data_IF_926994277863
#
_entry.id   IF_926994277863
#
_cell.length_a   1.000
_cell.length_b   1.000
_cell.length_c   1.000
_cell.angle_alpha   90.00
_cell.angle_beta   90.00
_cell.angle_gamma   90.00
#
_symmetry.space_group_name_H-M   'P 1'
#
loop_
_entity.id
_entity.type
_entity.pdbx_description
1 polymer ?
#
# COMPACT_ATOMS: atom_id res chain seq x y z
N UNK A 1 24.84 -2.42 17.57
CA UNK A 1 23.07 -2.84 17.72
C UNK A 1 22.71 -3.87 17.29
N UNK A 2 22.15 -4.39 18.32
CA UNK A 2 21.24 -6.03 18.17
C UNK A 2 20.03 -5.91 17.66
N UNK A 3 19.60 -6.75 17.14
CA UNK A 3 18.57 -6.98 16.16
C UNK A 3 17.21 -7.45 17.58
N UNK A 4 16.14 -7.41 17.86
CA UNK A 4 14.93 -6.79 18.66
C UNK A 4 14.82 -8.30 18.79
N UNK A 5 14.37 -8.68 19.97
CA UNK A 5 14.69 -10.08 20.03
C UNK A 5 13.05 -10.90 19.39
N UNK A 6 12.13 -10.49 19.24
CA UNK A 6 11.11 -10.58 18.58
C UNK A 6 11.34 -10.83 16.64
N UNK A 7 12.16 -10.31 16.50
CA UNK A 7 12.53 -9.77 14.89
C UNK A 7 13.69 -10.72 14.91
N UNK A 8 14.54 -11.35 15.59
CA UNK A 8 15.64 -12.12 15.67
C UNK A 8 15.33 -13.74 15.56
N UNK A 9 13.91 -13.66 16.56
CA UNK A 9 13.32 -15.18 16.36
C UNK A 9 12.27 -15.29 14.91
N UNK A 10 12.28 -14.82 14.17
CA UNK A 10 11.75 -14.97 12.71
C UNK A 10 12.76 -15.36 11.61
N UNK A 11 12.72 -16.44 11.26
CA UNK A 11 13.11 -17.37 10.21
C UNK A 11 13.89 -16.21 8.98
N UNK A 12 12.72 -15.82 8.17
CA UNK A 12 12.81 -15.08 6.92
C UNK A 12 12.54 -13.54 7.06
N UNK A 13 13.22 -13.42 8.16
CA UNK A 13 14.02 -11.89 8.37
C UNK A 13 15.75 -11.89 8.69
N UNK A 14 16.33 -11.18 7.86
CA UNK A 14 17.94 -11.77 7.55
C UNK A 14 18.18 -9.64 7.64
N UNK A 15 19.34 -9.67 9.17
CA UNK A 15 19.82 -8.67 9.02
C UNK A 15 20.86 -8.37 8.03
N UNK A 16 21.32 -7.05 7.47
CA UNK A 16 21.91 -7.01 6.18
C UNK A 16 23.27 -6.25 6.67
N UNK A 17 22.96 -4.68 7.55
CA UNK A 17 24.00 -4.09 7.79
C UNK A 17 23.33 -2.71 8.62
N UNK A 18 24.60 -2.43 9.33
CA UNK A 18 24.20 -1.37 10.43
C UNK A 18 24.70 0.01 10.13
N UNK A 19 23.57 1.01 9.77
CA UNK A 19 23.45 1.77 8.87
C UNK A 19 22.91 3.08 10.13
N UNK A 20 24.40 3.65 11.09
CA UNK A 20 23.74 4.16 12.33
C UNK A 20 23.19 3.57 13.49
N UNK A 21 21.99 4.69 13.55
CA UNK A 21 21.00 3.83 14.04
C UNK A 21 19.77 2.46 13.34
N UNK A 22 20.23 2.66 12.56
CA UNK A 22 19.03 1.33 12.36
C UNK A 22 19.82 0.38 11.66
N UNK A 23 19.29 -1.00 11.18
CA UNK A 23 19.57 -2.48 11.54
C UNK A 23 18.88 -2.11 9.88
N UNK A 24 19.30 -2.36 8.70
CA UNK A 24 19.01 -2.86 7.34
C UNK A 24 18.75 -4.30 7.61
N UNK A 25 17.27 -4.78 7.38
CA UNK A 25 16.41 -5.95 6.85
C UNK A 25 16.37 -6.38 5.36
N UNK A 26 16.32 -7.81 5.17
CA UNK A 26 15.60 -8.28 4.07
C UNK A 26 14.49 -9.12 4.71
N UNK A 27 13.30 -8.79 4.45
CA UNK A 27 11.86 -9.11 4.79
C UNK A 27 11.35 -9.52 3.71
N UNK A 28 11.80 -11.04 3.57
CA UNK A 28 11.28 -12.28 2.47
C UNK A 28 11.44 -11.27 1.07
N UNK A 29 12.37 -10.77 0.81
CA UNK A 29 12.86 -10.13 -0.22
C UNK A 29 12.80 -8.59 -0.05
N UNK A 30 11.39 -8.45 0.56
CA UNK A 30 11.35 -6.96 0.89
C UNK A 30 12.55 -6.42 1.05
N UNK A 31 12.96 -4.81 1.02
CA UNK A 31 14.24 -4.15 1.54
C UNK A 31 13.15 -3.55 3.13
N UNK A 32 13.97 -3.66 3.94
CA UNK A 32 13.40 -2.97 5.17
C UNK A 32 14.17 -2.87 5.71
N UNK A 33 14.17 -1.71 7.30
CA UNK A 33 15.18 -1.27 7.92
C UNK A 33 14.07 -1.54 9.44
N UNK A 34 15.04 -1.74 11.04
CA UNK A 34 14.49 -1.42 12.08
C UNK A 34 15.36 -0.42 12.95
N UNK A 35 14.86 0.10 13.78
CA UNK A 35 15.60 1.00 15.23
C UNK A 35 14.53 1.31 16.55
N UNK A 36 15.60 1.11 17.05
CA UNK A 36 15.19 1.32 18.72
C UNK A 36 14.41 3.04 18.40
N UNK A 37 13.26 2.62 19.08
CA UNK A 37 12.32 3.96 19.41
C UNK A 37 11.87 3.69 20.63
N UNK A 38 11.51 4.80 21.16
CA UNK A 38 11.09 5.04 22.39
C UNK A 38 9.61 4.14 23.42
N UNK A 39 9.93 2.95 24.01
CA UNK A 39 9.22 2.06 24.49
C UNK A 39 9.26 0.65 23.97
N UNK A 40 10.11 0.92 22.59
CA UNK A 40 10.09 -0.18 21.64
C UNK A 40 11.15 -0.09 20.44
N UNK A 41 10.57 -0.57 19.27
CA UNK A 41 11.33 -0.61 17.95
C UNK A 41 10.23 -0.39 16.66
N UNK A 42 11.10 -0.03 16.16
CA UNK A 42 10.45 0.49 14.60
C UNK A 42 10.70 -0.84 13.51
N UNK A 43 9.58 -0.80 12.64
CA UNK A 43 10.00 -1.78 11.52
C UNK A 43 9.59 -0.73 10.20
N UNK A 44 10.77 -0.32 9.29
CA UNK A 44 9.63 -0.23 7.86
C UNK A 44 10.21 -1.17 7.28
N UNK A 45 8.99 -1.10 5.91
CA UNK A 45 9.07 -1.94 4.89
C UNK A 45 9.06 -1.07 3.85
N UNK A 46 10.07 -1.41 2.84
CA UNK A 46 9.87 -0.40 1.35
C UNK A 46 8.74 -0.56 0.62
N UNK A 47 7.72 0.51 0.42
CA UNK A 47 6.82 0.36 -0.56
C UNK A 47 7.43 0.80 -2.33
N UNK A 48 7.39 -0.45 -2.91
CA UNK A 48 7.17 0.09 -4.38
C UNK A 48 6.03 0.82 -5.04
N UNK A 49 6.45 1.77 -5.77
CA UNK A 49 5.58 3.27 -6.13
C UNK A 49 5.01 2.33 -7.33
N UNK A 50 3.59 2.95 -7.38
CA UNK A 50 2.77 1.82 -8.68
C UNK A 50 3.60 2.89 -10.22
N UNK A 51 4.01 1.87 -10.62
CA UNK A 51 4.78 3.00 -12.19
C UNK A 51 4.20 3.07 -13.19
N UNK A 52 4.26 4.29 -13.38
CA UNK A 52 3.61 4.10 -15.27
C UNK A 52 4.70 3.36 -16.18
N UNK A 53 4.55 2.28 -16.84
CA UNK A 53 5.02 1.77 -17.69
C UNK A 53 6.11 1.94 -18.65
N UNK A 54 5.59 3.52 -18.91
CA UNK A 54 6.24 4.26 -20.31
C UNK A 54 7.20 5.36 -19.27
N UNK A 55 7.30 5.57 -18.06
CA UNK A 55 7.91 6.41 -17.52
C UNK A 55 9.37 5.80 -16.90
N UNK A 56 10.30 5.69 -18.21
CA UNK A 56 11.86 5.85 -18.13
C UNK A 56 12.48 6.52 -17.46
N UNK A 57 12.46 7.21 -16.34
CA UNK A 57 12.95 8.23 -15.77
C UNK A 57 13.38 8.24 -14.65
N UNK A 58 14.66 7.99 -14.19
CA UNK A 58 15.35 7.94 -13.35
C UNK A 58 14.86 9.13 -12.23
N UNK A 59 13.88 9.26 -11.98
CA UNK A 59 13.29 10.46 -11.46
C UNK A 59 13.46 10.35 -10.02
N UNK A 60 14.00 11.35 -9.12
CA UNK A 60 13.77 11.65 -7.93
C UNK A 60 12.31 11.26 -7.35
N UNK A 61 12.09 11.00 -6.11
CA UNK A 61 10.86 10.12 -5.77
C UNK A 61 9.65 11.80 -5.71
N UNK A 62 10.82 12.86 -4.41
CA UNK A 62 10.25 13.86 -4.58
C UNK A 62 9.81 14.19 -6.03
N UNK A 63 10.09 14.79 -7.23
CA UNK A 63 10.23 15.27 -8.45
C UNK A 63 8.92 14.32 -8.88
N UNK A 64 8.94 13.41 -8.71
CA UNK A 64 7.92 12.31 -9.43
C UNK A 64 6.71 12.75 -9.27
N UNK A 65 6.47 13.18 -7.37
CA UNK A 65 5.34 13.62 -6.90
C UNK A 65 5.01 14.74 -7.16
N UNK A 66 5.92 15.58 -7.63
CA UNK A 66 5.64 16.95 -7.97
C UNK A 66 4.80 17.10 -9.29
N UNK A 67 5.38 16.13 -10.39
CA UNK A 67 5.05 16.14 -11.70
C UNK A 67 4.01 15.52 -11.77
N UNK A 68 3.37 13.83 -11.27
CA UNK A 68 2.40 13.17 -11.25
C UNK A 68 1.04 13.33 -10.36
N UNK A 69 0.37 13.58 -11.15
CA UNK A 69 -0.91 13.57 -10.34
C UNK A 69 -1.71 12.68 -10.08
N UNK A 70 -1.33 11.66 -10.65
CA UNK A 70 -1.81 10.06 -10.29
C UNK A 70 -1.31 9.43 -8.86
N UNK A 71 0.28 9.36 -9.03
CA UNK A 71 1.05 8.88 -7.50
C UNK A 71 0.70 9.68 -6.94
N UNK A 72 0.85 11.51 -7.09
CA UNK A 72 0.33 12.21 -5.29
C UNK A 72 -1.18 11.69 -5.54
N UNK A 73 -2.27 11.75 -6.17
CA UNK A 73 -3.56 11.30 -5.29
C UNK A 73 -3.77 9.74 -4.56
N UNK A 74 -3.03 8.92 -5.78
CA UNK A 74 -2.55 7.56 -4.76
C UNK A 74 -2.12 7.76 -3.51
N UNK A 75 -0.96 8.45 -2.78
CA UNK A 75 -0.07 8.80 -1.85
C UNK A 75 -1.02 9.00 -0.93
N UNK A 76 -1.97 10.47 -1.17
CA UNK A 76 -2.67 11.16 -0.54
C UNK A 76 -3.55 10.06 -0.07
N UNK A 77 -4.50 9.33 -1.03
CA UNK A 77 -5.96 8.20 -0.36
C UNK A 77 -4.87 7.19 0.36
N UNK A 78 -3.40 6.52 0.28
CA UNK A 78 -3.31 5.55 0.96
C UNK A 78 -2.96 6.66 2.52
N UNK A 79 -2.79 7.39 2.89
CA UNK A 79 -2.18 8.24 3.89
C UNK A 79 -3.42 8.22 4.43
N UNK A 80 -4.43 8.75 3.81
CA UNK A 80 -6.03 8.76 4.43
C UNK A 80 -6.47 7.73 4.79
N UNK A 81 -6.01 6.78 4.21
CA UNK A 81 -6.60 4.81 4.96
C UNK A 81 -6.01 4.83 5.97
N UNK A 82 -4.65 4.86 6.29
CA UNK A 82 -3.72 4.57 7.06
C UNK A 82 -4.28 5.67 8.45
N UNK A 83 -4.33 6.98 8.19
CA UNK A 83 -4.80 7.84 9.47
C UNK A 83 -6.12 7.22 9.51
N UNK A 84 -7.05 6.69 9.14
CA UNK A 84 -8.25 6.67 8.96
C UNK A 84 -8.76 5.32 9.70
N UNK A 85 -7.67 4.25 9.43
CA UNK A 85 -8.06 3.05 10.23
C UNK A 85 -6.80 2.45 11.78
N UNK A 86 -8.01 2.39 12.53
CA UNK A 86 -7.77 2.14 14.18
C UNK A 86 -6.88 1.16 13.95
N UNK A 87 -6.70 0.32 13.51
CA UNK A 87 -6.04 -0.89 13.80
C UNK A 87 -4.20 -0.63 12.70
N UNK A 88 -4.32 0.82 12.01
CA UNK A 88 -2.89 1.44 11.92
C UNK A 88 -2.49 2.41 12.51
N UNK A 89 -3.00 2.85 13.49
CA UNK A 89 -2.86 3.96 14.55
C UNK A 89 -0.92 4.06 14.41
N UNK A 90 -0.41 2.53 14.71
CA UNK A 90 0.57 2.92 15.42
C UNK A 90 1.99 2.72 13.93
N UNK A 91 1.27 2.60 12.54
CA UNK A 91 1.88 3.17 11.43
C UNK A 91 1.59 4.43 10.76
N UNK A 92 3.14 4.29 9.94
CA UNK A 92 3.17 5.88 9.16
C UNK A 92 4.17 5.70 8.21
N UNK A 93 3.85 6.76 7.10
CA UNK A 93 4.33 7.13 6.02
C UNK A 93 5.74 7.85 5.78
N UNK A 94 6.79 7.70 5.33
CA UNK A 94 7.88 8.22 5.85
C UNK A 94 8.47 8.40 4.31
N UNK A 95 9.27 9.25 3.60
CA UNK A 95 9.69 9.59 2.06
C UNK A 95 11.19 9.49 2.87
N UNK A 96 12.36 8.36 2.59
CA UNK A 96 13.21 8.81 2.82
C UNK A 96 14.60 8.58 1.82
N UNK A 97 15.40 8.77 1.22
CA UNK A 97 16.34 8.26 0.17
C UNK A 97 15.81 7.79 -0.92
N UNK A 98 14.67 8.50 -1.75
CA UNK A 98 14.08 8.26 -3.02
C UNK A 98 13.27 7.06 -2.45
N UNK A 99 12.79 6.99 -1.36
CA UNK A 99 11.95 5.76 -0.98
C UNK A 99 11.39 5.78 0.28
N UNK A 100 9.60 5.76 -0.35
CA UNK A 100 8.62 5.61 0.44
C UNK A 100 8.46 4.62 1.07
N UNK A 101 8.56 4.61 2.69
CA UNK A 101 9.17 3.87 3.60
C UNK A 101 7.05 3.78 4.55
N UNK A 102 7.00 2.62 4.66
CA UNK A 102 5.34 2.06 5.94
C UNK A 102 6.57 1.44 6.99
N UNK A 103 6.29 2.40 8.31
CA UNK A 103 7.09 2.43 9.40
C UNK A 103 5.88 1.78 9.96
N UNK A 104 6.08 0.66 10.77
CA UNK A 104 5.45 -0.07 12.15
C UNK A 104 6.09 0.31 13.34
N UNK A 105 5.05 0.68 14.44
CA UNK A 105 5.96 1.11 15.62
C UNK A 105 5.43 -0.22 16.67
N UNK A 106 6.70 -1.11 16.89
CA UNK A 106 6.12 -2.01 17.72
C UNK A 106 6.48 -1.85 19.74
N UNK A 107 5.97 -2.12 20.53
CA UNK A 107 6.36 -2.01 21.88
C UNK A 107 7.32 -3.40 22.49
N UNK A 108 8.21 -3.14 22.93
CA UNK A 108 9.28 -3.71 23.67
C UNK A 108 9.56 -4.78 24.01
N UNK A 109 8.43 -5.48 24.58
CA UNK A 109 7.55 -7.08 25.15
C UNK A 109 6.77 -7.39 24.12
N UNK A 110 6.85 -7.00 22.86
CA UNK A 110 5.67 -7.46 21.43
C UNK A 110 5.95 -9.15 21.42
N UNK A 111 5.24 -9.64 21.64
CA UNK A 111 5.54 -11.46 20.83
C UNK A 111 5.38 -11.83 19.75
N UNK A 112 6.79 -12.51 19.09
CA UNK A 112 6.89 -12.72 18.21
C UNK A 112 6.15 -13.15 16.78
N UNK A 113 5.09 -14.00 17.31
CA UNK A 113 3.98 -14.15 16.65
C UNK A 113 2.90 -13.05 16.78
N UNK A 114 3.32 -12.02 17.15
CA UNK A 114 2.12 -10.67 17.16
C UNK A 114 3.07 -9.61 15.67
N UNK A 115 4.27 -10.05 16.51
CA UNK A 115 5.03 -8.68 14.92
C UNK A 115 5.46 -9.80 13.97
N UNK A 116 5.41 -11.13 13.63
CA UNK A 116 4.87 -11.58 12.23
C UNK A 116 3.65 -11.60 11.63
N UNK A 117 2.97 -11.41 12.62
CA UNK A 117 1.36 -11.36 12.12
C UNK A 117 1.30 -10.01 11.28
N UNK A 118 1.80 -8.93 12.17
CA UNK A 118 1.91 -7.80 11.72
C UNK A 118 2.37 -7.27 10.52
N UNK A 119 3.68 -8.31 10.44
CA UNK A 119 4.54 -7.37 9.38
C UNK A 119 3.91 -8.55 7.98
N UNK A 120 3.45 -9.84 7.83
CA UNK A 120 3.09 -10.75 7.01
C UNK A 120 1.94 -9.48 6.23
N UNK A 121 0.63 -9.32 7.27
CA UNK A 121 0.04 -8.65 6.63
C UNK A 121 0.41 -7.26 6.43
N UNK A 122 1.12 -6.14 6.66
CA UNK A 122 2.09 -5.17 6.11
C UNK A 122 2.74 -5.48 4.85
N UNK A 123 3.28 -6.88 4.77
CA UNK A 123 4.24 -7.59 3.48
C UNK A 123 2.50 -7.81 1.89
N UNK A 124 1.94 -8.28 2.24
CA UNK A 124 0.48 -8.56 1.48
C UNK A 124 -0.17 -7.11 1.16
N UNK A 125 -0.37 -6.22 2.35
CA UNK A 125 -0.88 -4.94 1.90
C UNK A 125 -0.17 -4.35 1.25
N UNK A 126 1.48 -4.00 0.77
CA UNK A 126 2.64 -3.21 0.21
C UNK A 126 1.87 -4.16 -1.27
N UNK A 127 2.13 -5.55 -1.23
CA UNK A 127 1.93 -6.01 -2.92
C UNK A 127 0.21 -5.57 -3.49
N UNK A 128 -0.55 -5.60 -2.67
CA UNK A 128 -2.02 -5.10 -3.16
C UNK A 128 -1.96 -3.52 -3.16
N UNK A 129 -1.48 -2.65 -2.63
CA UNK A 129 -1.42 -1.28 -2.96
C UNK A 129 -0.63 -1.02 -4.21
N UNK A 130 0.67 -1.96 -4.55
CA UNK A 130 1.30 -1.17 -5.55
C UNK A 130 0.59 -1.73 -6.88
N UNK A 131 -0.25 -3.09 -6.79
CA UNK A 131 -0.85 -3.38 -7.85
C UNK A 131 -2.24 -2.48 -8.24
N UNK A 132 -2.55 -2.24 -7.54
CA UNK A 132 -4.05 -0.62 -7.63
C UNK A 132 -3.67 0.16 -8.23
N UNK A 133 -2.58 0.70 -8.29
CA UNK A 133 -1.85 1.88 -8.76
C UNK A 133 -1.87 1.45 -10.40
N UNK A 134 -1.38 0.69 -11.19
CA UNK A 134 -1.95 0.16 -12.52
C UNK A 134 -2.96 0.19 -13.26
N UNK A 135 -4.13 0.25 -12.67
CA UNK A 135 -5.66 0.15 -13.29
C UNK A 135 -6.19 1.55 -13.47
N UNK A 136 -5.49 2.94 -12.96
CA UNK A 136 -6.05 4.00 -12.87
C UNK A 136 -5.25 4.94 -14.06
N UNK A 137 -5.28 4.39 -15.15
CA UNK A 137 -5.24 5.30 -16.41
C UNK A 137 -6.62 4.85 -17.03
N UNK A 138 -7.52 5.38 -17.18
CA UNK A 138 -8.69 5.83 -17.41
C UNK A 138 -8.39 5.90 -19.08
N UNK A 139 -9.02 4.84 -19.87
CA UNK A 139 -8.89 5.18 -21.87
C UNK A 139 -9.16 6.81 -21.70
N UNK A 140 -8.37 7.20 -22.54
CA UNK A 140 -9.18 8.72 -22.92
C UNK A 140 -10.02 9.02 -23.75
N UNK A 141 -10.94 9.66 -23.10
CA UNK A 141 -12.38 10.20 -23.74
C UNK A 141 -12.05 10.43 -25.54
N UNK A 142 -12.19 9.46 -26.19
CA UNK A 142 -12.72 10.17 -27.88
C UNK A 142 -14.32 10.17 -27.30
N UNK A 143 -14.26 11.46 -27.08
CA UNK A 143 -15.77 11.99 -27.49
C UNK A 143 -16.44 11.76 -28.75
N UNK A 144 -17.31 10.50 -29.02
CA UNK A 144 -17.69 10.53 -30.87
C UNK A 144 -19.18 12.16 -30.80
N UNK A 145 -18.59 12.22 -31.54
CA UNK A 145 -19.34 13.22 -32.57
C UNK A 145 -20.81 12.86 -32.39
N UNK A 146 -21.89 13.62 -31.86
CA UNK A 146 -23.66 13.07 -32.00
C UNK A 146 -23.28 13.49 -33.32
N UNK A 147 -24.21 13.03 -34.38
CA UNK A 147 -25.62 13.44 -34.29
C UNK A 147 -26.72 12.03 -35.08
N UNK A 148 -27.55 12.47 -34.35
CA UNK A 148 -29.33 11.75 -34.81
C UNK A 148 -29.71 10.03 -34.50
N UNK A 149 -30.84 10.55 -33.32
CA UNK A 149 -32.29 9.75 -32.77
C UNK A 149 -32.52 8.90 -34.38
N UNK A 150 -32.71 8.13 -34.44
CA UNK A 150 -34.33 7.74 -33.87
C UNK A 150 -34.68 6.21 -33.39
N UNK A 151 -35.79 6.27 -32.51
CA UNK A 151 -36.02 5.16 -31.16
C UNK A 151 -36.50 3.83 -31.35
N UNK A 152 -36.17 3.53 -30.81
CA UNK A 152 -36.67 1.58 -30.16
C UNK A 152 -36.96 1.52 -29.47
N UNK A 153 -37.74 0.74 -28.68
CA UNK A 153 -38.44 0.76 -27.03
C UNK A 153 -37.47 -0.30 -26.45
N UNK A 154 -37.49 -0.29 -25.12
CA UNK A 154 -37.60 -0.76 -23.84
C UNK A 154 -36.65 -1.69 -23.21
N UNK A 155 -37.11 -1.94 -21.65
CA UNK A 155 -36.63 -2.84 -20.85
C UNK A 155 -35.43 -3.57 -20.54
N UNK A 156 -34.48 -3.13 -20.14
CA UNK A 156 -33.82 -3.74 -19.10
C UNK A 156 -33.26 -4.03 -17.70
N UNK A 157 -34.01 -2.72 -17.07
CA UNK A 157 -33.62 -2.30 -15.56
C UNK A 157 -34.57 -3.13 -14.35
N UNK A 158 -35.86 -3.47 -14.84
CA UNK A 158 -36.80 -3.74 -14.06
C UNK A 158 -36.93 -4.96 -13.85
N UNK A 159 -36.34 -5.92 -14.88
CA UNK A 159 -36.46 -7.64 -14.37
C UNK A 159 -35.13 -7.93 -13.15
N UNK A 160 -34.52 -7.31 -13.05
CA UNK A 160 -33.32 -7.83 -11.95
C UNK A 160 -34.24 -7.74 -10.27
N UNK A 161 -34.65 -6.74 -10.33
CA UNK A 161 -34.97 -6.83 -9.16
C UNK A 161 -36.35 -7.18 -8.83
N UNK A 162 -36.96 -7.90 -9.72
CA UNK A 162 -38.33 -9.00 -9.44
C UNK A 162 -37.93 -10.46 -8.27
N UNK A 163 -36.01 -11.04 -9.16
CA UNK A 163 -35.97 -12.13 -9.28
C UNK A 163 -35.56 -12.62 -8.14
N UNK A 164 -34.85 -10.95 -7.35
CA UNK A 164 -34.45 -11.02 -5.58
C UNK A 164 -35.31 -10.68 -4.84
N UNK A 165 -36.64 -10.91 -4.72
CA UNK A 165 -37.84 -10.56 -4.14
C UNK A 165 -38.25 -12.07 -3.80
N UNK A 166 -38.03 -13.16 -5.40
CA UNK A 166 -39.02 -14.16 -4.77
C UNK A 166 -37.78 -15.18 -4.09
N UNK A 167 -36.96 -15.09 -3.77
CA UNK A 167 -36.31 -16.15 -3.35
C UNK A 167 -36.08 -15.74 -1.66
N UNK A 168 -36.59 -14.71 -0.95
CA UNK A 168 -36.70 -14.22 0.58
C UNK A 168 -38.33 -14.87 0.83
N UNK A 169 -38.77 -15.58 0.34
CA UNK A 169 -40.04 -16.35 1.30
C UNK A 169 -39.79 -17.91 0.65
N UNK A 170 -38.78 -18.61 1.36
CA UNK A 170 -38.99 -19.54 1.48
C UNK A 170 -38.65 -19.90 3.14
#
# INVERSE_FOLDING_TARGET
MRLPFALAALDWIAPRDVQGARIALDLDGQRGWTCPASGGYCVATALALPHDPQAQHVQSLTTALDGDTALSRWLMRFSLVIAGQPELRDDSLCIANDVLWWVHRFDGDEAAARVEAQLRRQLLACTMVTSQGVWTQTPSSVSPISPVSPASHATGAADASRRLHALRRC
#
